data_IF_430131940775
#
_entry.id   IF_430131940775
#
_cell.length_a   1.000
_cell.length_b   1.000
_cell.length_c   1.000
_cell.angle_alpha   90.00
_cell.angle_beta   90.00
_cell.angle_gamma   90.00
#
_symmetry.space_group_name_H-M   'P 1'
#
loop_
_entity.id
_entity.type
_entity.pdbx_description
1 polymer ?
#
# COMPACT_ATOMS: atom_id res chain seq x y z
N UNK A 1 2.56 -10.95 22.55
CA UNK A 1 3.82 -10.50 21.49
C UNK A 1 4.59 -9.30 21.54
N UNK A 2 5.44 -9.16 21.99
CA UNK A 2 6.36 -7.59 21.63
C UNK A 2 6.23 -7.56 20.21
N UNK A 3 6.98 -6.84 19.71
CA UNK A 3 7.66 -6.31 18.50
C UNK A 3 8.69 -6.87 18.36
N UNK A 4 9.93 -6.60 19.36
CA UNK A 4 11.13 -7.55 19.86
C UNK A 4 11.03 -8.82 19.60
N UNK A 5 10.04 -9.60 20.02
CA UNK A 5 9.86 -11.10 19.65
C UNK A 5 9.39 -11.05 18.60
N UNK A 6 8.43 -10.59 18.19
CA UNK A 6 8.09 -10.96 16.80
C UNK A 6 9.73 -10.95 15.71
N UNK A 7 10.57 -9.98 16.25
CA UNK A 7 11.45 -9.31 15.26
C UNK A 7 12.22 -10.82 15.54
N UNK A 8 13.17 -11.02 16.55
CA UNK A 8 13.40 -12.23 17.17
C UNK A 8 13.38 -13.62 15.90
N UNK A 9 11.41 -13.92 16.12
CA UNK A 9 11.11 -15.10 15.45
C UNK A 9 11.77 -15.10 14.09
N UNK A 10 11.39 -13.86 13.47
CA UNK A 10 11.81 -13.73 11.89
C UNK A 10 13.56 -13.72 11.84
N UNK A 11 13.85 -13.26 12.51
CA UNK A 11 15.28 -13.21 12.22
C UNK A 11 16.14 -14.58 12.41
N UNK A 12 15.28 -15.45 13.55
CA UNK A 12 15.86 -16.93 13.64
C UNK A 12 15.43 -17.78 12.48
N UNK A 13 13.70 -17.20 11.83
CA UNK A 13 13.43 -18.06 10.73
C UNK A 13 14.29 -17.65 9.10
N UNK A 14 14.79 -16.66 9.32
CA UNK A 14 15.17 -16.42 8.25
C UNK A 14 16.89 -16.68 8.13
N UNK A 15 17.35 -17.06 9.23
CA UNK A 15 18.62 -17.58 9.70
C UNK A 15 18.50 -18.96 9.30
N UNK A 16 17.65 -19.71 10.26
CA UNK A 16 17.77 -21.25 10.13
C UNK A 16 16.81 -21.86 8.89
N UNK A 17 15.85 -20.88 8.10
CA UNK A 17 15.16 -21.43 7.17
C UNK A 17 14.62 -22.62 7.50
N UNK A 18 13.71 -22.39 8.34
CA UNK A 18 12.49 -23.82 8.43
C UNK A 18 11.72 -24.29 7.85
N UNK A 19 10.81 -23.31 7.27
CA UNK A 19 9.73 -23.36 6.31
C UNK A 19 11.01 -23.60 4.85
N UNK A 20 10.26 -24.41 3.94
CA UNK A 20 11.15 -24.35 1.99
C UNK A 20 10.49 -22.78 1.66
N UNK A 21 9.47 -22.37 1.45
CA UNK A 21 9.41 -21.33 1.22
C UNK A 21 10.06 -19.99 1.77
N UNK A 22 10.72 -19.96 2.61
CA UNK A 22 11.92 -18.71 3.46
C UNK A 22 13.06 -19.37 2.24
N UNK A 23 13.18 -20.73 2.14
CA UNK A 23 14.72 -20.81 1.68
C UNK A 23 14.33 -20.63 0.25
N UNK A 24 13.12 -20.68 -0.92
CA UNK A 24 13.08 -20.27 -1.89
C UNK A 24 13.30 -18.28 -1.91
N UNK A 25 12.19 -18.01 -1.45
CA UNK A 25 12.77 -16.33 -1.24
C UNK A 25 14.27 -15.97 -1.01
N UNK A 26 14.63 -16.08 -0.01
CA UNK A 26 15.75 -16.00 0.55
C UNK A 26 17.04 -16.20 -0.85
N UNK A 27 16.74 -17.50 -1.77
CA UNK A 27 17.32 -17.55 -2.83
C UNK A 27 18.15 -16.45 -3.69
N UNK A 28 16.60 -15.21 -4.03
CA UNK A 28 16.54 -14.59 -5.43
C UNK A 28 15.95 -13.78 -4.85
N UNK A 29 15.92 -13.16 -3.28
CA UNK A 29 15.56 -11.65 -2.78
C UNK A 29 16.15 -11.68 -1.59
N UNK A 30 16.59 -10.85 -0.98
CA UNK A 30 17.77 -10.42 0.46
C UNK A 30 16.38 -9.34 1.22
N UNK A 31 16.27 -9.26 2.02
CA UNK A 31 15.90 -8.35 3.00
C UNK A 31 16.66 -7.23 3.67
N UNK A 32 15.96 -5.87 3.74
CA UNK A 32 16.74 -5.47 4.31
C UNK A 32 17.42 -5.04 5.89
N UNK A 33 18.61 -4.72 5.86
CA UNK A 33 19.28 -4.79 7.39
C UNK A 33 19.33 -3.30 8.03
N UNK A 34 18.98 -3.01 8.95
CA UNK A 34 19.87 -1.24 9.06
C UNK A 34 20.60 -1.41 10.90
N UNK A 35 21.59 -1.30 10.93
CA UNK A 35 22.71 -1.35 12.04
C UNK A 35 22.27 -2.92 13.10
N UNK A 36 23.11 -3.61 11.94
CA UNK A 36 23.07 -5.20 11.71
C UNK A 36 21.45 -5.34 12.21
N UNK A 37 20.43 -4.95 12.62
CA UNK A 37 19.05 -5.64 12.34
C UNK A 37 18.24 -5.13 11.29
N UNK A 38 17.34 -6.66 11.65
CA UNK A 38 16.27 -6.91 10.42
C UNK A 38 15.68 -5.69 10.58
N UNK A 39 15.22 -4.96 9.13
CA UNK A 39 14.53 -3.86 9.07
C UNK A 39 12.70 -4.28 9.18
N UNK A 40 11.79 -4.01 9.45
CA UNK A 40 10.41 -4.16 9.55
C UNK A 40 9.89 -2.44 9.64
N UNK A 41 9.29 -3.01 8.31
CA UNK A 41 8.70 -1.76 8.10
C UNK A 41 6.82 -1.31 8.61
N UNK A 42 6.35 -3.01 8.69
CA UNK A 42 5.35 -2.88 9.67
C UNK A 42 5.11 -3.78 10.49
N UNK A 43 4.26 -4.12 11.83
CA UNK A 43 3.82 -4.96 12.18
C UNK A 43 2.25 -5.15 12.45
N UNK A 44 1.67 -5.83 11.90
CA UNK A 44 0.10 -5.70 11.53
C UNK A 44 -0.53 -6.39 12.54
N UNK A 45 -1.47 -5.93 13.30
CA UNK A 45 -1.65 -6.29 14.84
C UNK A 45 -3.82 -6.63 14.63
N UNK A 46 -4.07 -5.92 13.97
CA UNK A 46 -5.32 -5.51 13.43
C UNK A 46 -6.70 -7.05 13.07
N UNK A 47 -5.21 -8.00 12.66
CA UNK A 47 -6.41 -9.57 12.72
C UNK A 47 -6.68 -10.03 14.17
N UNK A 48 -7.84 -10.84 13.40
CA UNK A 48 -8.84 -11.02 14.87
C UNK A 48 -8.62 -12.92 15.20
N UNK A 49 -7.30 -13.12 14.37
CA UNK A 49 -7.35 -15.00 14.38
C UNK A 49 -5.82 -14.77 14.97
N UNK A 50 -5.50 -14.08 15.93
CA UNK A 50 -4.30 -14.17 16.70
C UNK A 50 -2.71 -14.32 15.90
N UNK A 51 -3.00 -14.01 14.47
CA UNK A 51 -1.78 -13.93 13.84
C UNK A 51 -1.18 -12.44 13.40
N UNK A 52 -0.11 -12.13 13.48
CA UNK A 52 0.20 -10.71 13.00
C UNK A 52 1.00 -11.10 11.77
N UNK A 53 1.04 -10.07 11.10
CA UNK A 53 1.95 -10.20 10.24
C UNK A 53 3.02 -8.86 9.92
N UNK A 54 4.42 -9.56 9.83
CA UNK A 54 5.42 -8.75 9.76
C UNK A 54 5.57 -7.99 7.91
N UNK A 55 5.80 -7.05 7.49
CA UNK A 55 6.13 -6.36 6.46
C UNK A 55 7.38 -6.01 6.29
N UNK A 56 8.47 -6.80 5.55
CA UNK A 56 10.33 -6.56 5.53
C UNK A 56 10.04 -6.41 4.40
N UNK A 57 10.87 -5.00 3.79
CA UNK A 57 11.26 -4.60 2.48
C UNK A 57 12.58 -5.19 2.07
N UNK A 58 12.12 -5.61 1.11
CA UNK A 58 13.12 -6.40 0.05
C UNK A 58 14.14 -5.44 -0.37
N UNK A 59 15.55 -5.70 -0.69
CA UNK A 59 16.37 -4.54 -1.23
C UNK A 59 16.47 -4.70 -2.69
N UNK A 60 16.08 -3.53 -3.25
CA UNK A 60 15.75 -2.73 -4.62
C UNK A 60 14.54 -3.18 -5.55
N UNK A 61 13.69 -4.04 -4.39
CA UNK A 61 12.65 -4.22 -5.31
C UNK A 61 11.17 -3.32 -4.76
N UNK A 62 10.42 -3.55 -5.17
CA UNK A 62 8.94 -3.07 -4.85
C UNK A 62 7.49 -3.74 -4.09
N UNK A 63 7.83 -4.65 -3.46
CA UNK A 63 7.07 -5.91 -2.11
C UNK A 63 7.96 -5.50 -1.17
N UNK A 64 6.98 -6.54 -0.47
CA UNK A 64 7.39 -6.67 0.51
C UNK A 64 7.25 -8.65 1.07
N UNK A 65 8.78 -9.03 1.97
CA UNK A 65 7.68 -10.11 2.37
C UNK A 65 6.72 -9.77 4.24
N UNK A 66 5.76 -10.47 3.62
CA UNK A 66 4.88 -10.61 4.29
C UNK A 66 5.14 -12.54 5.50
N UNK A 67 5.42 -11.77 6.56
CA UNK A 67 6.33 -12.60 7.59
C UNK A 67 4.47 -13.37 8.83
N UNK A 68 4.38 -14.06 8.48
CA UNK A 68 2.72 -14.87 9.22
C UNK A 68 3.47 -15.47 10.84
N UNK A 69 3.19 -14.59 11.94
CA UNK A 69 3.26 -15.44 12.94
C UNK A 69 2.09 -15.99 14.24
N UNK A 70 2.24 -16.97 14.11
CA UNK A 70 1.13 -17.38 15.00
C UNK A 70 1.45 -16.93 16.43
N UNK A 71 0.46 -16.09 17.37
CA UNK A 71 1.04 -15.79 18.85
C UNK A 71 0.56 -16.45 19.69
N UNK A 72 -0.30 -17.85 19.69
CA UNK A 72 -0.23 -18.53 20.51
C UNK A 72 0.92 -19.44 20.22
N UNK A 73 1.24 -20.15 19.48
CA UNK A 73 2.51 -21.21 18.94
C UNK A 73 3.36 -20.32 19.30
N UNK A 74 3.99 -18.98 19.35
CA UNK A 74 5.12 -17.86 19.36
C UNK A 74 5.97 -18.64 17.89
N UNK A 75 5.67 -19.10 16.90
CA UNK A 75 6.70 -19.76 15.70
C UNK A 75 6.13 -18.41 14.32
N UNK A 76 6.84 -18.75 13.30
CA UNK A 76 6.83 -18.26 12.21
C UNK A 76 6.04 -19.56 11.69
N UNK A 77 4.70 -19.20 11.08
CA UNK A 77 3.77 -20.12 10.27
C UNK A 77 3.72 -19.87 8.80
N UNK A 78 3.96 -18.84 8.89
CA UNK A 78 4.37 -18.77 6.62
C UNK A 78 5.39 -17.44 6.51
N UNK A 79 5.59 -17.54 5.11
CA UNK A 79 6.59 -16.26 4.23
C UNK A 79 6.31 -16.07 2.96
N UNK A 80 5.46 -15.11 2.68
CA UNK A 80 5.24 -14.86 1.38
C UNK A 80 5.71 -13.42 0.82
N UNK A 81 5.35 -12.98 -0.12
CA UNK A 81 5.47 -11.60 -0.56
C UNK A 81 4.30 -10.71 -0.71
N UNK A 82 4.15 -9.83 0.04
CA UNK A 82 2.84 -8.68 -0.43
C UNK A 82 3.44 -7.74 -0.89
N UNK A 83 2.40 -7.13 -2.40
CA UNK A 83 2.34 -6.16 -3.10
C UNK A 83 2.32 -5.55 -2.38
N UNK A 84 3.46 -4.18 -3.17
CA UNK A 84 3.30 -2.91 -2.47
C UNK A 84 2.13 -2.09 -3.37
N UNK A 85 1.12 -2.08 -2.31
CA UNK A 85 -0.30 -1.27 -2.57
C UNK A 85 -0.14 0.46 -2.19
N UNK A 86 -0.42 1.16 -3.40
CA UNK A 86 -1.13 2.57 -3.45
C UNK A 86 -2.18 2.52 -3.42
N UNK A 87 -3.06 3.03 -2.55
CA UNK A 87 -4.54 2.74 -3.07
C UNK A 87 -4.97 4.52 -2.49
N UNK A 88 -5.49 5.18 -3.15
CA UNK A 88 -5.75 6.88 -2.95
C UNK A 88 -6.46 7.42 -3.48
N UNK A 89 -7.22 8.75 -3.04
CA UNK A 89 -8.36 9.58 -4.25
C UNK A 89 -7.34 10.11 -4.58
N UNK A 90 -7.71 10.30 -6.04
CA UNK A 90 -7.09 11.28 -6.85
C UNK A 90 -7.98 12.46 -7.82
N UNK A 91 -7.52 13.68 -7.41
CA UNK A 91 -8.85 14.81 -8.01
C UNK A 91 -7.49 15.49 -9.14
N UNK A 92 -7.92 15.32 -10.18
CA UNK A 92 -7.03 16.41 -10.98
C UNK A 92 -8.00 17.20 -12.26
N UNK A 93 -7.22 18.52 -12.34
CA UNK A 93 -8.17 19.52 -13.36
C UNK A 93 -6.87 20.31 -14.09
N UNK A 94 -7.32 20.41 -15.17
CA UNK A 94 -6.46 20.75 -16.23
C UNK A 94 -6.74 22.64 -16.19
N UNK A 95 -7.95 22.92 -15.44
CA UNK A 95 -8.14 24.65 -15.36
C UNK A 95 -8.73 25.16 -14.25
N UNK A 96 -8.62 23.94 -12.91
CA UNK A 96 -8.96 24.74 -11.37
C UNK A 96 -6.97 24.59 -10.80
N UNK A 97 -7.41 25.53 -9.72
CA UNK A 97 -5.78 25.72 -9.45
C UNK A 97 -5.95 24.91 -8.40
N UNK A 98 -4.82 24.45 -7.52
CA UNK A 98 -4.98 23.27 -6.15
C UNK A 98 -5.43 24.29 -5.30
N UNK A 99 -5.04 25.27 -5.10
CA UNK A 99 -6.64 26.09 -3.84
C UNK A 99 -8.21 26.14 -3.95
N UNK A 100 -8.10 26.00 -5.10
CA UNK A 100 -9.60 25.76 -5.74
C UNK A 100 -9.94 24.71 -5.10
N UNK A 101 -8.82 23.53 -5.75
CA UNK A 101 -9.33 22.08 -5.46
C UNK A 101 -9.16 21.99 -3.53
N UNK A 102 -8.39 22.35 -2.99
CA UNK A 102 -8.45 22.29 -1.98
C UNK A 102 -9.71 22.94 -0.58
N UNK A 103 -10.18 24.13 -1.51
CA UNK A 103 -11.24 24.75 -0.89
C UNK A 103 -12.39 24.01 -1.37
N UNK A 104 -12.31 22.61 -1.97
CA UNK A 104 -13.88 21.97 -2.06
C UNK A 104 -13.90 21.20 -0.50
N UNK A 105 -12.61 20.83 -0.32
CA UNK A 105 -13.03 19.85 1.02
C UNK A 105 -12.51 20.40 2.38
N UNK A 106 -13.05 20.10 3.38
CA UNK A 106 -12.22 20.39 4.67
C UNK A 106 -11.11 18.90 5.03
N UNK A 107 -10.90 18.38 4.35
CA UNK A 107 -10.00 17.16 4.24
C UNK A 107 -8.81 17.50 4.03
N UNK A 108 -7.52 17.50 4.95
CA UNK A 108 -6.08 17.69 4.44
C UNK A 108 -5.44 17.21 3.49
N UNK A 109 -5.28 17.19 2.30
CA UNK A 109 -4.70 16.25 1.46
C UNK A 109 -3.40 15.74 1.89
N UNK A 110 -2.88 14.64 1.43
CA UNK A 110 -1.07 13.81 1.28
C UNK A 110 -0.36 14.68 0.40
N UNK A 111 -1.00 14.98 -0.45
CA UNK A 111 0.18 15.91 -1.74
C UNK A 111 -0.78 16.80 -2.53
N UNK A 112 -0.29 18.04 -3.22
CA UNK A 112 -0.97 18.86 -3.96
C UNK A 112 -0.15 19.54 -4.94
N UNK A 113 -0.48 19.77 -6.31
CA UNK A 113 0.33 20.87 -6.70
C UNK A 113 -0.57 21.33 -7.96
N UNK A 114 -0.55 22.35 -8.12
CA UNK A 114 -0.94 23.81 -9.14
C UNK A 114 -0.30 23.48 -10.63
N UNK A 115 -1.11 23.49 -11.44
CA UNK A 115 -0.57 23.54 -13.17
C UNK A 115 0.51 24.76 -13.34
N UNK A 116 1.56 24.54 -13.81
CA UNK A 116 2.30 25.38 -13.77
C UNK A 116 3.47 24.82 -12.61
N UNK A 117 3.21 24.48 -11.66
CA UNK A 117 4.45 24.25 -10.49
C UNK A 117 5.69 23.61 -10.94
N UNK A 118 6.69 23.85 -10.41
CA UNK A 118 7.95 22.62 -10.93
C UNK A 118 7.76 21.28 -10.34
N UNK A 119 7.77 20.48 -11.31
CA UNK A 119 8.06 19.20 -10.37
C UNK A 119 9.30 19.09 -9.57
N UNK A 120 9.32 17.74 -8.58
CA UNK A 120 10.11 17.20 -7.78
C UNK A 120 11.62 17.29 -8.71
N UNK A 121 11.62 16.47 -9.34
CA UNK A 121 13.13 16.33 -10.49
C UNK A 121 13.60 17.75 -10.92
N UNK A 122 12.62 18.99 -10.60
CA UNK A 122 13.22 19.91 -11.50
C UNK A 122 13.16 20.47 -13.19
N UNK A 123 12.73 19.20 -13.74
CA UNK A 123 12.87 19.47 -15.34
C UNK A 123 11.98 19.65 -16.00
N UNK A 124 10.48 19.82 -15.69
CA UNK A 124 9.85 20.57 -15.90
C UNK A 124 8.62 20.79 -15.05
N UNK A 125 7.57 20.86 -15.64
CA UNK A 125 5.97 21.94 -14.69
C UNK A 125 5.40 20.88 -14.77
N UNK A 126 4.28 20.73 -13.81
CA UNK A 126 2.92 20.67 -14.00
C UNK A 126 2.48 20.41 -14.76
N UNK A 127 1.22 19.86 -15.89
CA UNK A 127 0.67 20.48 -16.50
C UNK A 127 -0.96 20.41 -16.11
N UNK A 128 -1.53 20.26 -15.02
CA UNK A 128 -2.37 20.00 -14.70
C UNK A 128 -2.62 20.31 -12.89
N UNK A 129 -3.52 20.45 -12.32
CA UNK A 129 -3.51 20.94 -10.89
C UNK A 129 -4.34 20.05 -10.27
N UNK A 130 -3.24 19.04 -8.80
CA UNK A 130 -3.89 17.78 -8.02
C UNK A 130 -3.71 17.96 -7.01
N UNK A 131 -5.12 17.09 -6.30
CA UNK A 131 -5.38 16.79 -4.95
C UNK A 131 -4.99 15.54 -4.81
N UNK A 132 -4.35 14.66 -3.96
CA UNK A 132 -4.16 13.52 -3.40
C UNK A 132 -4.28 13.32 -1.49
N UNK A 133 -4.96 11.79 -1.70
CA UNK A 133 -5.74 11.60 -0.22
C UNK A 133 -4.84 9.93 -0.50
N UNK A 134 -3.69 9.93 0.45
CA UNK A 134 -3.25 8.73 0.70
C UNK A 134 -3.25 8.49 2.24
N UNK A 135 -4.10 8.02 2.90
CA UNK A 135 -4.19 7.72 4.46
C UNK A 135 -3.20 6.77 5.45
N UNK A 136 -2.66 5.74 4.25
CA UNK A 136 -2.26 4.36 4.54
C UNK A 136 -1.47 4.44 3.83
N UNK A 137 0.17 4.95 3.90
CA UNK A 137 1.43 4.34 3.07
C UNK A 137 2.19 3.77 3.51
N UNK A 138 1.85 3.32 4.33
CA UNK A 138 3.13 1.83 5.18
C UNK A 138 2.38 1.13 4.30
N UNK A 139 3.47 -0.54 4.27
CA UNK A 139 3.08 -1.56 3.81
C UNK A 139 1.60 -2.06 4.53
N UNK A 140 0.72 -2.74 3.36
CA UNK A 140 -0.72 -3.19 4.22
C UNK A 140 -1.61 -3.87 3.12
N UNK A 141 -2.18 -4.58 2.99
CA UNK A 141 -3.37 -5.24 2.07
C UNK A 141 -3.96 -4.25 1.52
N UNK A 142 -4.64 -4.51 0.56
CA UNK A 142 -5.57 -3.59 -0.75
C UNK A 142 -7.17 -3.49 0.14
N UNK A 143 -7.57 -4.15 0.71
CA UNK A 143 -8.78 -4.14 1.32
C UNK A 143 -8.55 -3.41 2.49
N UNK A 144 -7.83 -3.31 3.10
CA UNK A 144 -7.13 -2.40 4.51
C UNK A 144 -7.02 -1.15 4.19
N UNK A 145 -6.23 -0.51 3.01
CA UNK A 145 -6.33 0.47 2.50
C UNK A 145 -6.99 1.03 1.63
N UNK A 146 -8.42 -0.05 1.23
CA UNK A 146 -9.21 1.17 0.42
C UNK A 146 -10.39 1.51 1.72
N UNK A 147 -10.65 0.19 2.56
CA UNK A 147 -11.41 0.58 4.08
C UNK A 147 -10.58 1.74 4.87
N UNK A 148 -9.64 2.16 5.14
CA UNK A 148 -9.17 2.96 5.09
C UNK A 148 -8.78 4.44 4.80
N UNK A 149 -8.81 4.87 3.44
CA UNK A 149 -8.95 5.46 2.37
C UNK A 149 -10.98 5.95 2.31
N UNK A 150 -11.70 4.94 1.70
CA UNK A 150 -12.97 5.27 2.27
C UNK A 150 -13.63 6.03 3.65
N UNK A 151 -12.80 5.80 4.79
CA UNK A 151 -13.13 5.88 5.96
C UNK A 151 -12.68 7.55 6.47
N UNK A 152 -11.32 7.78 5.60
CA UNK A 152 -11.36 9.17 5.42
C UNK A 152 -11.91 10.13 4.68
N UNK A 153 -12.49 10.03 3.64
CA UNK A 153 -13.31 10.77 2.71
C UNK A 153 -14.59 10.98 3.15
N UNK A 154 -15.21 9.93 3.75
CA UNK A 154 -16.38 9.70 4.47
C UNK A 154 -16.61 11.23 5.59
N UNK A 155 -15.31 11.23 6.24
CA UNK A 155 -15.52 12.38 6.49
C UNK A 155 -16.10 13.87 5.79
N UNK A 156 -15.77 13.83 5.03
CA UNK A 156 -16.41 14.91 4.07
C UNK A 156 -17.04 15.00 2.59
N UNK A 157 -18.16 13.90 2.90
CA UNK A 157 -19.18 13.54 1.90
C UNK A 157 -19.09 14.21 0.47
N UNK A 158 -19.75 16.03 0.95
CA UNK A 158 -20.15 16.58 -0.27
C UNK A 158 -18.93 16.82 -0.48
N UNK A 159 -17.50 17.49 -0.12
CA UNK A 159 -16.70 18.16 -0.41
C UNK A 159 -15.68 17.06 -1.60
N UNK A 160 -15.98 15.37 -1.27
CA UNK A 160 -15.70 14.10 -1.93
C UNK A 160 -16.43 14.33 -2.88
N UNK A 161 -17.59 14.53 -3.18
CA UNK A 161 -18.71 13.94 -4.13
C UNK A 161 -18.11 15.49 -5.44
N UNK A 162 -18.36 17.12 -4.43
CA UNK A 162 -17.72 17.71 -5.64
C UNK A 162 -16.92 17.71 -6.48
N UNK A 163 -15.37 17.20 -5.28
CA UNK A 163 -14.43 17.13 -6.10
C UNK A 163 -14.42 16.24 -7.35
N UNK A 164 -14.81 14.45 -6.79
CA UNK A 164 -15.27 13.97 -7.47
C UNK A 164 -16.33 14.50 -9.29
N UNK A 165 -17.31 15.43 -9.12
CA UNK A 165 -17.84 15.94 -10.08
C UNK A 165 -17.45 17.00 -10.69
N UNK A 166 -16.58 18.16 -10.41
CA UNK A 166 -15.86 19.01 -10.82
C UNK A 166 -14.99 18.85 -11.34
N UNK A 167 -13.69 18.09 -11.42
CA UNK A 167 -12.35 17.20 -11.58
C UNK A 167 -12.80 15.93 -12.40
N UNK A 168 -11.15 15.46 -12.77
CA UNK A 168 -11.31 13.90 -12.95
C UNK A 168 -10.98 13.33 -11.96
N UNK A 169 -11.87 13.35 -10.60
CA UNK A 169 -12.07 12.52 -8.92
C UNK A 169 -12.15 11.16 -9.50
N UNK A 170 -10.91 10.57 -8.94
CA UNK A 170 -11.68 8.51 -8.58
C UNK A 170 -10.50 8.03 -7.43
N UNK A 171 -10.66 6.87 -7.28
CA UNK A 171 -9.72 6.24 -6.15
C UNK A 171 -8.72 5.50 -7.36
N UNK A 172 -7.35 5.82 -7.43
CA UNK A 172 -6.17 4.72 -7.78
C UNK A 172 -5.77 4.03 -7.19
N UNK A 173 -5.39 3.17 -7.40
CA UNK A 173 -5.03 1.77 -7.25
C UNK A 173 -3.80 1.43 -8.16
N UNK A 174 -2.29 1.29 -7.37
CA UNK A 174 -1.17 1.13 -8.09
C UNK A 174 -0.61 0.03 -7.07
N UNK A 175 -0.29 -1.10 -8.28
CA UNK A 175 0.65 -2.20 -7.63
C UNK A 175 1.40 -2.87 -7.76
N UNK A 176 3.09 -2.90 -7.48
CA UNK A 176 4.13 -3.35 -7.64
C UNK A 176 4.43 -4.94 -7.52
N UNK A 177 3.92 -6.15 -7.97
CA UNK A 177 3.96 -7.40 -7.47
C UNK A 177 4.75 -8.05 -7.73
N UNK A 178 5.34 -8.78 -6.81
CA UNK A 178 6.43 -9.99 -7.46
C UNK A 178 6.33 -11.30 -8.25
N UNK A 179 6.91 -10.72 -9.48
CA UNK A 179 6.89 -11.49 -11.08
C UNK A 179 6.93 -12.94 -10.42
N UNK A 180 7.75 -13.49 -9.33
CA UNK A 180 8.14 -15.18 -9.16
C UNK A 180 7.19 -16.24 -9.01
N UNK A 181 5.98 -15.41 -8.63
CA UNK A 181 4.96 -15.66 -7.82
C UNK A 181 3.98 -16.93 -8.98
N UNK A 182 4.53 -16.48 -10.37
CA UNK A 182 3.79 -16.48 -11.55
C UNK A 182 2.18 -16.41 -11.59
N UNK A 183 1.20 -15.52 -10.36
CA UNK A 183 -0.36 -15.27 -10.67
C UNK A 183 0.18 -13.80 -10.39
N UNK A 184 -0.65 -12.97 -10.74
CA UNK A 184 -0.72 -11.90 -10.06
C UNK A 184 -2.11 -12.12 -9.62
N UNK A 185 -2.32 -11.44 -8.18
CA UNK A 185 -2.94 -12.10 -7.03
C UNK A 185 -3.93 -11.43 -7.52
N UNK A 186 -5.59 -11.49 -6.79
CA UNK A 186 -6.73 -11.31 -6.87
C UNK A 186 -7.35 -10.31 -5.67
N UNK A 187 -7.92 -9.34 -6.02
CA UNK A 187 -8.33 -8.32 -4.48
C UNK A 187 -10.00 -8.36 -5.11
N UNK A 188 -10.73 -8.62 -3.80
CA UNK A 188 -11.87 -8.43 -3.24
C UNK A 188 -12.63 -6.63 -2.54
N UNK A 189 -13.12 -6.10 -3.17
CA UNK A 189 -14.14 -4.98 -3.12
C UNK A 189 -15.11 -5.83 -2.60
N UNK A 190 -15.08 -5.62 -1.44
CA UNK A 190 -16.75 -6.35 -0.84
C UNK A 190 -17.88 -5.53 -0.72
N UNK A 191 -19.23 -6.07 -0.60
CA UNK A 191 -20.26 -4.71 -1.04
C UNK A 191 -20.29 -3.93 -0.41
N UNK A 192 -20.23 -3.43 0.95
CA UNK A 192 -19.86 -2.48 1.68
C UNK A 192 -19.22 -1.40 1.00
N UNK A 193 -18.11 -1.76 0.62
CA UNK A 193 -17.49 -1.16 0.23
C UNK A 193 -17.38 -0.28 -1.51
N UNK A 194 -18.06 -1.01 -2.24
CA UNK A 194 -18.73 -0.71 -3.64
C UNK A 194 -19.53 0.08 -3.06
N UNK A 195 -20.44 -0.07 -1.81
CA UNK A 195 -22.01 0.91 -1.61
C UNK A 195 -21.45 2.16 -1.79
N UNK A 196 -19.77 2.00 -0.30
CA UNK A 196 -19.27 3.80 -0.06
C UNK A 196 -18.93 4.10 -0.87
N UNK A 197 -17.96 3.44 -1.96
CA UNK A 197 -17.53 4.26 -2.89
C UNK A 197 -18.78 4.84 -4.21
N UNK A 198 -19.74 4.40 -4.21
CA UNK A 198 -21.12 4.58 -5.18
C UNK A 198 -21.67 5.89 -4.26
N UNK A 199 -21.62 5.68 -3.20
CA UNK A 199 -22.44 6.69 -2.16
C UNK A 199 -21.38 8.07 -2.35
N UNK A 200 -20.09 7.97 -2.48
CA UNK A 200 -19.44 9.06 -2.59
C UNK A 200 -18.90 9.37 -4.08
N UNK A 201 -19.64 8.56 -5.22
CA UNK A 201 -19.76 9.37 -6.21
C UNK A 201 -18.54 8.52 -7.15
N UNK A 202 -17.52 7.65 -6.93
CA UNK A 202 -16.38 7.31 -7.30
C UNK A 202 -16.25 6.28 -7.74
N UNK A 203 -15.78 6.15 -8.65
CA UNK A 203 -14.81 5.25 -9.29
C UNK A 203 -13.49 4.51 -8.95
N UNK A 204 -13.23 3.46 -9.30
CA UNK A 204 -11.76 3.19 -9.01
C UNK A 204 -11.16 2.27 -10.74
N UNK A 205 -9.95 3.22 -10.16
CA UNK A 205 -8.90 2.31 -11.31
C UNK A 205 -7.58 1.64 -11.09
N UNK A 206 -6.99 0.77 -11.34
CA UNK A 206 -6.44 -0.64 -10.90
C UNK A 206 -4.65 -0.33 -11.86
N UNK A 207 -4.04 -0.20 -11.82
CA UNK A 207 -2.47 0.05 -12.27
C UNK A 207 -1.46 -1.12 -11.87
N UNK A 208 -0.96 -2.40 -12.60
CA UNK A 208 -0.74 -3.50 -12.19
C UNK A 208 1.08 -3.53 -12.69
N UNK A 209 1.75 -3.51 -12.20
CA UNK A 209 3.13 -3.59 -12.35
C UNK A 209 3.60 -5.11 -11.67
N UNK A 210 4.48 -5.62 -12.46
CA UNK A 210 5.05 -6.63 -12.42
C UNK A 210 6.83 -6.71 -12.16
N UNK A 211 7.35 -7.32 -11.01
CA UNK A 211 8.74 -6.40 -10.80
C UNK A 211 9.31 -7.67 -10.22
N UNK A 212 10.37 -7.47 -9.77
CA UNK A 212 11.75 -8.61 -9.41
C UNK A 212 11.97 -9.79 -9.91
N UNK A 213 12.73 -10.42 -9.77
CA UNK A 213 13.29 -12.20 -9.85
C UNK A 213 12.49 -12.79 -10.13
N UNK A 214 12.34 -13.98 -11.11
CA UNK A 214 11.51 -15.28 -11.20
C UNK A 214 12.79 -16.09 -10.74
N UNK A 215 12.16 -17.24 -9.69
CA UNK A 215 12.07 -18.35 -9.01
C UNK A 215 13.60 -19.26 -10.32
N UNK A 216 14.44 -19.73 -10.17
CA UNK A 216 15.23 -20.34 -10.74
C UNK A 216 14.69 -21.65 -11.40
N UNK A 217 13.92 -21.93 -12.74
CA UNK A 217 13.88 -23.03 -13.04
C UNK A 217 14.33 -24.32 -13.04
#
# INVERSE_FOLDING_TARGET
>A
MTDQQAIELIEKEFKEKTLGMTEQYLEIHSPIYSDNKLKVDRIDRDRKDEIIIAYLPVFDERFYFAVYIDTKKNEVIGVDTEAYHRVYFIATSEILSADTLKAMTHLKPTEYWSKGDLRKSGKSNHTFSCLIFLPNPEPDEFEDKLKKLLSLLEQDMIGIKQLAEKTKGFISVAMDIHNGNGMIGGHTIDINDIRRMNELGLSISFDLYVVGNNFIS
#
